data_IF_072851197273
#
_entry.id   IF_072851197273
#
_cell.length_a   1.000
_cell.length_b   1.000
_cell.length_c   1.000
_cell.angle_alpha   90.00
_cell.angle_beta   90.00
_cell.angle_gamma   90.00
#
_symmetry.space_group_name_H-M   'P 1'
#
loop_
_entity.id
_entity.type
_entity.pdbx_description
1 polymer ?
#
# COMPACT_ATOMS: atom_id res chain seq x y z
N UNK A 1 8.36 -11.12 12.53
CA UNK A 1 9.04 -9.76 12.50
C UNK A 1 7.58 -8.84 11.48
N UNK A 2 6.59 -8.58 11.75
CA UNK A 2 5.77 -8.12 10.59
C UNK A 2 6.34 -6.19 10.79
N UNK A 3 6.67 -6.13 9.57
CA UNK A 3 7.40 -4.95 9.07
C UNK A 3 5.85 -4.18 8.28
N UNK A 4 6.11 -3.04 8.85
CA UNK A 4 5.52 -2.08 8.28
C UNK A 4 4.77 -1.61 6.96
N UNK A 5 5.98 -2.51 5.71
CA UNK A 5 5.61 -2.43 4.68
C UNK A 5 4.17 -3.46 4.05
N UNK A 6 4.48 -4.39 5.22
CA UNK A 6 3.41 -5.45 4.85
C UNK A 6 1.74 -5.06 5.26
N UNK A 7 1.86 -4.55 6.71
CA UNK A 7 0.58 -3.88 7.24
C UNK A 7 -0.25 -3.23 5.79
N UNK A 8 1.25 -2.09 4.96
CA UNK A 8 0.16 -1.48 3.74
C UNK A 8 0.26 -2.02 2.84
N UNK A 9 0.91 -3.12 2.82
CA UNK A 9 0.76 -4.32 1.26
C UNK A 9 -0.72 -5.17 1.69
N UNK A 10 -1.18 -5.05 2.15
CA UNK A 10 -2.51 -5.90 3.03
C UNK A 10 -3.21 -5.26 3.16
N UNK A 11 -3.17 -3.53 3.45
CA UNK A 11 -4.70 -2.57 3.10
C UNK A 11 -4.49 -2.53 1.83
N UNK A 12 -4.03 -2.74 0.71
CA UNK A 12 -4.19 -2.53 -0.52
C UNK A 12 -4.09 -3.81 -1.67
N UNK A 13 -4.08 -4.58 -0.84
CA UNK A 13 -3.94 -5.79 -1.57
C UNK A 13 -5.33 -6.24 -2.83
N UNK A 14 -6.56 -5.66 -2.29
CA UNK A 14 -8.04 -5.98 -2.63
C UNK A 14 -7.63 -4.89 -4.47
N UNK A 15 -7.16 -4.29 -4.69
CA UNK A 15 -6.64 -3.42 -5.64
C UNK A 15 -7.38 -2.03 -5.96
N UNK A 16 -7.93 -1.35 -4.98
CA UNK A 16 -9.05 -0.38 -4.99
C UNK A 16 -8.17 0.37 -4.59
N UNK A 17 -8.33 2.00 -4.74
CA UNK A 17 -8.26 3.08 -4.51
C UNK A 17 -8.58 3.04 -3.08
N UNK A 18 -7.60 3.63 -1.82
CA UNK A 18 -7.49 3.60 -0.68
C UNK A 18 -7.06 5.35 -0.15
N UNK A 19 -8.48 5.81 0.59
CA UNK A 19 -7.55 6.93 1.38
C UNK A 19 -6.34 6.54 2.01
N UNK A 20 -5.34 8.07 2.68
CA UNK A 20 -4.60 7.37 3.37
C UNK A 20 -5.08 7.21 4.77
N UNK A 21 -5.92 7.76 5.12
CA UNK A 21 -6.94 7.50 6.39
C UNK A 21 -7.70 5.91 6.61
N UNK A 22 -7.85 5.76 5.30
CA UNK A 22 -8.30 3.65 5.56
C UNK A 22 -6.93 3.35 5.86
N UNK A 23 -6.11 3.97 5.25
CA UNK A 23 -4.94 2.87 5.04
C UNK A 23 -4.48 2.64 6.60
N UNK A 24 -4.06 3.74 7.26
CA UNK A 24 -3.71 4.11 8.88
C UNK A 24 -4.64 3.35 9.69
N UNK A 25 -6.22 3.33 9.28
CA UNK A 25 -6.52 2.72 10.21
C UNK A 25 -6.84 0.72 10.26
N UNK A 26 -6.45 0.44 8.60
CA UNK A 26 -6.06 -0.82 8.78
C UNK A 26 -4.57 -1.09 9.11
N UNK A 27 -3.78 -0.61 8.59
CA UNK A 27 -2.57 -0.98 8.92
C UNK A 27 -1.89 -0.41 10.58
N UNK A 28 -2.53 0.07 11.00
CA UNK A 28 -2.69 0.70 12.49
C UNK A 28 -1.05 1.60 12.72
N UNK A 29 -0.78 2.31 12.12
CA UNK A 29 0.51 3.11 11.61
C UNK A 29 0.21 4.64 12.23
N UNK A 30 1.29 5.23 12.41
CA UNK A 30 1.23 6.19 12.27
C UNK A 30 0.95 7.23 11.40
N UNK A 31 0.81 8.40 11.36
CA UNK A 31 0.95 9.20 10.19
C UNK A 31 1.95 9.06 9.80
N UNK A 32 3.05 9.87 10.49
CA UNK A 32 4.45 9.63 9.98
C UNK A 32 4.91 8.23 9.29
N UNK A 33 5.17 7.54 10.03
CA UNK A 33 5.26 6.12 9.59
C UNK A 33 4.66 5.73 8.46
N UNK A 34 3.24 5.70 7.95
CA UNK A 34 3.00 5.80 6.81
C UNK A 34 3.44 6.31 5.06
N UNK A 35 3.59 7.94 5.51
CA UNK A 35 4.31 8.58 4.66
C UNK A 35 5.92 7.93 3.94
N UNK A 36 6.21 7.70 5.31
CA UNK A 36 7.73 7.04 5.25
C UNK A 36 7.44 5.68 4.47
N UNK A 37 6.36 4.75 4.17
CA UNK A 37 6.62 3.69 3.45
C UNK A 37 5.78 3.80 2.16
N UNK A 38 4.78 4.93 2.29
CA UNK A 38 4.27 4.97 0.84
C UNK A 38 5.18 5.88 0.13
N UNK A 39 6.43 6.91 0.15
CA UNK A 39 7.53 6.52 -0.46
C UNK A 39 8.16 6.04 -0.65
N UNK A 40 8.67 5.21 -0.08
CA UNK A 40 9.24 3.91 -0.38
C UNK A 40 9.01 3.52 -1.51
N UNK A 41 7.53 2.43 -1.16
CA UNK A 41 6.83 2.27 -2.50
C UNK A 41 6.66 2.76 -3.83
N UNK A 42 6.38 4.25 -3.82
CA UNK A 42 6.12 5.10 -4.97
C UNK A 42 7.62 5.26 -5.35
N UNK A 43 8.61 5.13 -5.14
CA UNK A 43 9.62 5.20 -5.30
C UNK A 43 10.30 4.00 -6.16
N UNK A 44 9.71 2.94 -6.08
CA UNK A 44 9.84 1.92 -6.44
C UNK A 44 8.75 1.45 -6.78
N UNK A 45 7.79 1.99 -7.41
CA UNK A 45 6.76 1.58 -8.49
C UNK A 45 5.90 0.78 -7.78
N UNK A 46 5.60 0.26 -6.79
CA UNK A 46 5.19 -0.38 -6.42
C UNK A 46 3.48 -0.30 -6.14
N UNK A 47 3.31 0.95 -5.93
CA UNK A 47 2.27 1.86 -5.71
C UNK A 47 2.07 2.72 -6.41
N UNK A 48 0.58 3.38 -6.86
CA UNK A 48 0.31 4.80 -7.17
C UNK A 48 -0.22 5.37 -6.57
N UNK A 49 0.34 6.76 -6.38
CA UNK A 49 -0.83 8.00 -5.27
C UNK A 49 -1.20 8.46 -6.71
N UNK A 50 -2.57 9.04 -6.21
CA UNK A 50 -3.29 10.63 -6.69
C UNK A 50 -2.93 11.17 -6.16
N UNK A 51 -2.06 12.56 -6.21
CA UNK A 51 -2.07 13.42 -5.49
C UNK A 51 -3.41 14.86 -5.18
N UNK A 52 -3.56 14.75 -6.83
CA UNK A 52 -5.19 15.32 -6.80
C UNK A 52 -6.22 14.75 -5.57
N UNK A 53 -6.37 13.32 -5.43
CA UNK A 53 -7.48 12.82 -4.57
C UNK A 53 -7.02 12.34 -3.52
N UNK A 54 -6.05 12.19 -3.02
CA UNK A 54 -5.10 12.01 -1.69
C UNK A 54 -5.74 10.24 -1.60
N UNK A 55 -5.40 9.64 -2.85
CA UNK A 55 -5.68 7.97 -2.40
C UNK A 55 -4.68 7.39 -3.04
N UNK A 56 -3.94 6.27 -2.63
CA UNK A 56 -3.15 5.25 -3.02
C UNK A 56 -3.75 3.66 -3.31
N UNK A 57 -3.03 2.90 -4.32
CA UNK A 57 -3.38 1.72 -4.91
C UNK A 57 -1.83 1.38 -5.47
N UNK A 58 -2.30 -0.56 -5.19
CA UNK A 58 -1.09 -1.17 -5.85
C UNK A 58 -1.00 -0.59 -6.95
N UNK A 59 0.19 -0.78 -7.54
CA UNK A 59 0.38 -1.14 -9.22
C UNK A 59 -0.16 -2.33 -9.15
N UNK A 60 -0.87 -2.71 -10.73
CA UNK A 60 -1.37 -3.40 -11.34
C UNK A 60 -0.28 -5.03 -11.79
N UNK A 61 0.67 -4.48 -12.14
CA UNK A 61 1.82 -5.68 -12.25
C UNK A 61 2.16 -6.23 -10.82
N UNK A 62 2.31 -5.38 -9.81
CA UNK A 62 2.70 -5.89 -8.28
C UNK A 62 1.70 -7.21 -7.85
N UNK A 63 0.59 -6.02 -7.64
CA UNK A 63 -0.61 -6.87 -7.28
C UNK A 63 -1.02 -8.31 -7.84
N UNK A 64 -0.67 -8.52 -9.12
CA UNK A 64 -1.06 -9.78 -9.53
C UNK A 64 0.37 -10.62 -9.26
N UNK A 65 1.57 -10.48 -9.08
CA UNK A 65 2.54 -10.99 -8.27
C UNK A 65 2.45 -11.19 -6.73
N UNK A 66 1.87 -9.94 -6.30
CA UNK A 66 1.43 -10.49 -4.54
C UNK A 66 0.07 -11.89 -4.72
N UNK A 67 -0.40 -11.60 -5.79
CA UNK A 67 -1.96 -12.58 -5.59
C UNK A 67 -1.79 -14.06 -5.86
N UNK A 68 -0.42 -14.22 -6.80
CA UNK A 68 -0.34 -15.05 -7.59
C UNK A 68 0.61 -16.15 -6.45
N UNK A 69 1.63 -15.53 -5.90
CA UNK A 69 2.55 -16.46 -4.71
C UNK A 69 1.76 -16.79 -3.31
N UNK A 70 0.47 -16.58 -3.25
CA UNK A 70 -1.06 -16.62 -2.16
C UNK A 70 -1.11 -17.34 -2.38
N UNK A 71 -1.36 -18.08 -3.74
CA UNK A 71 -1.86 -19.17 -4.52
C UNK A 71 -1.00 -20.83 -4.60
N UNK A 72 -0.02 -20.34 -4.07
CA UNK A 72 1.11 -22.04 -3.55
C UNK A 72 1.11 -22.50 -2.07
#
# INVERSE_FOLDING_TARGET
METKIVEVLEALVDGRWHTRKEILEKAKLKPKQLETVISFLEEYGFIIVDAAKGVVRLNESFRKLLVQESSQ
#
